data_IF_983378522614
#
_entry.id   IF_983378522614
#
_cell.length_a   1.000
_cell.length_b   1.000
_cell.length_c   1.000
_cell.angle_alpha   90.00
_cell.angle_beta   90.00
_cell.angle_gamma   90.00
#
_symmetry.space_group_name_H-M   'P 1'
#
loop_
_entity.id
_entity.type
_entity.pdbx_description
1 polymer ?
#
# COMPACT_ATOMS: atom_id res chain seq x y z
N UNK A 1 -24.04 9.38 -2.60
CA UNK A 1 -25.50 8.83 -2.57
C UNK A 1 -24.87 7.30 -1.27
N UNK A 2 -25.06 6.50 -0.18
CA UNK A 2 -24.19 6.14 0.37
C UNK A 2 -24.43 4.96 -0.13
N UNK A 3 -22.99 3.98 0.14
CA UNK A 3 -22.53 2.85 -0.99
C UNK A 3 -23.56 1.40 -0.67
N UNK A 4 -24.60 1.65 0.63
CA UNK A 4 -24.92 0.34 0.58
C UNK A 4 -26.47 0.73 0.01
N UNK A 5 -27.14 2.30 -0.55
CA UNK A 5 -28.02 2.41 -1.30
C UNK A 5 -27.93 1.74 -2.81
N UNK A 6 -26.41 1.57 -3.02
CA UNK A 6 -25.79 1.45 -4.44
C UNK A 6 -25.72 -0.28 -4.72
N UNK A 7 -25.82 -1.37 -3.81
CA UNK A 7 -25.53 -2.53 -3.81
C UNK A 7 -27.09 -2.92 -3.47
N UNK A 8 -26.52 -4.20 -4.32
CA UNK A 8 -27.63 -5.40 -4.60
C UNK A 8 -27.60 -6.26 -3.81
N UNK A 9 -28.01 -6.82 -2.34
CA UNK A 9 -28.69 -7.19 -1.32
C UNK A 9 -29.57 -8.38 -1.48
N UNK A 10 -29.89 -8.69 -2.98
CA UNK A 10 -31.20 -9.47 -3.31
C UNK A 10 -30.21 -10.91 -3.42
N UNK A 11 -29.26 -10.57 -3.31
CA UNK A 11 -27.98 -12.61 -3.83
C UNK A 11 -27.95 -12.73 -2.50
N UNK A 12 -27.40 -13.45 -2.45
CA UNK A 12 -26.37 -14.09 -2.09
C UNK A 12 -27.11 -13.98 0.09
N UNK A 13 -28.29 -14.12 -0.21
CA UNK A 13 -29.04 -14.28 1.23
C UNK A 13 -28.39 -13.00 2.15
N UNK A 14 -28.92 -11.98 1.40
CA UNK A 14 -28.79 -10.70 1.86
C UNK A 14 -27.21 -10.06 1.95
N UNK A 15 -26.67 -10.77 1.03
CA UNK A 15 -24.77 -10.49 1.82
C UNK A 15 -24.22 -10.04 0.27
N UNK A 16 -23.25 -8.84 0.21
CA UNK A 16 -22.44 -8.76 -0.66
C UNK A 16 -21.25 -9.30 -0.24
N UNK A 17 -20.12 -9.70 -1.47
CA UNK A 17 -18.99 -10.43 -1.14
C UNK A 17 -17.45 -8.98 -1.20
N UNK A 18 -17.02 -8.58 -0.11
CA UNK A 18 -15.98 -7.64 0.03
C UNK A 18 -14.58 -8.43 0.01
N UNK A 19 -14.15 -7.73 -1.13
CA UNK A 19 -12.39 -8.16 -1.15
C UNK A 19 -11.93 -6.95 -0.91
N UNK A 20 -10.79 -7.10 0.25
CA UNK A 20 -10.14 -5.91 1.22
C UNK A 20 -8.84 -6.07 0.35
N UNK A 21 -8.61 -5.13 0.24
CA UNK A 21 -7.03 -4.72 -0.41
C UNK A 21 -6.47 -4.06 0.12
N UNK A 22 -4.99 -3.82 0.71
CA UNK A 22 -4.26 -3.07 0.80
C UNK A 22 -3.93 -1.86 0.05
N UNK A 23 -4.37 -0.79 0.53
CA UNK A 23 -4.22 0.86 -0.33
C UNK A 23 -2.63 1.20 -0.43
N UNK A 24 -1.60 0.65 0.30
CA UNK A 24 -0.59 1.12 -0.14
C UNK A 24 0.37 0.21 -0.86
N UNK A 25 -0.18 -0.82 -1.29
CA UNK A 25 0.61 -2.13 -1.41
C UNK A 25 -0.45 -2.73 -2.87
N UNK A 26 -1.53 -3.00 -3.24
CA UNK A 26 -2.71 -3.50 -3.26
C UNK A 26 -2.36 -4.53 -3.44
N UNK A 27 -2.03 -5.66 -2.34
CA UNK A 27 -2.52 -6.96 -2.05
C UNK A 27 -3.81 -7.38 -1.39
N UNK A 28 -4.59 -8.04 -2.10
CA UNK A 28 -5.58 -8.74 -1.49
C UNK A 28 -5.25 -9.20 0.10
N UNK A 29 -5.79 -8.62 0.66
CA UNK A 29 -5.62 -9.08 2.47
C UNK A 29 -6.92 -10.29 2.58
N UNK A 30 -7.92 -9.93 2.25
CA UNK A 30 -8.87 -10.73 3.01
C UNK A 30 -10.25 -11.16 1.91
N UNK A 31 -11.07 -11.71 1.74
CA UNK A 31 -12.61 -11.89 1.15
C UNK A 31 -13.35 -12.35 2.44
N UNK A 32 -14.26 -11.18 2.82
CA UNK A 32 -15.48 -11.30 3.74
C UNK A 32 -17.01 -11.23 3.06
N UNK A 33 -17.68 -11.30 4.05
CA UNK A 33 -19.21 -10.54 3.29
C UNK A 33 -19.28 -9.96 4.24
N UNK A 34 -20.58 -9.03 3.95
CA UNK A 34 -20.89 -7.68 4.43
C UNK A 34 -22.58 -7.83 4.08
N UNK A 35 -23.47 -7.58 4.89
CA UNK A 35 -24.84 -7.10 4.78
C UNK A 35 -25.17 -5.55 4.69
N UNK A 36 -26.24 -5.24 4.64
CA UNK A 36 -26.76 -3.75 4.38
C UNK A 36 -26.18 -3.02 5.96
N UNK A 37 -25.93 -3.79 7.16
CA UNK A 37 -25.79 -2.78 8.26
C UNK A 37 -24.24 -2.65 8.57
N UNK A 38 -23.37 -3.84 7.76
CA UNK A 38 -21.79 -3.84 8.07
C UNK A 38 -21.40 -2.70 7.48
N UNK A 39 -21.94 -2.59 5.86
CA UNK A 39 -21.82 -1.47 5.17
C UNK A 39 -22.17 -0.53 5.62
N UNK A 40 -22.88 0.47 6.41
CA UNK A 40 -23.45 1.24 6.94
C UNK A 40 -22.77 1.52 7.62
N UNK A 41 -21.84 0.63 8.77
CA UNK A 41 -21.43 0.94 9.81
C UNK A 41 -19.86 1.20 9.51
N UNK A 42 -19.59 0.42 8.20
CA UNK A 42 -18.37 0.66 7.88
C UNK A 42 -17.94 2.40 7.32
N UNK A 43 -19.35 2.64 6.91
CA UNK A 43 -18.92 3.85 6.01
C UNK A 43 -19.38 5.25 7.25
N UNK A 44 -19.97 4.73 8.55
CA UNK A 44 -19.76 5.89 9.44
C UNK A 44 -18.63 5.22 10.29
N UNK A 45 -17.75 4.85 10.31
CA UNK A 45 -16.76 4.76 11.23
C UNK A 45 -15.65 4.66 10.54
N UNK A 46 -15.74 4.53 9.07
CA UNK A 46 -14.56 4.52 8.68
C UNK A 46 -13.44 3.50 8.85
N UNK A 47 -14.14 2.25 9.35
CA UNK A 47 -13.31 1.09 9.47
C UNK A 47 -14.02 -0.18 9.28
N UNK A 48 -13.88 -1.30 8.78
CA UNK A 48 -14.30 -2.34 7.81
C UNK A 48 -15.08 -3.29 9.48
N UNK A 49 -16.48 -3.37 8.86
CA UNK A 49 -16.94 -4.16 9.52
C UNK A 49 -18.22 -5.36 8.57
N UNK A 50 -18.01 -6.54 8.97
CA UNK A 50 -18.14 -7.44 7.73
C UNK A 50 -19.31 -8.63 8.70
N UNK A 51 -20.12 -9.45 7.49
CA UNK A 51 -21.20 -10.17 8.54
C UNK A 51 -20.57 -11.86 8.21
N UNK A 52 -20.66 -12.15 9.41
CA UNK A 52 -20.21 -14.06 9.23
C UNK A 52 -20.91 -14.36 9.33
N UNK A 53 -21.15 -15.31 9.25
CA UNK A 53 -22.20 -16.57 9.44
C UNK A 53 -22.37 -17.52 10.89
N UNK A 54 -21.15 -17.07 11.55
CA UNK A 54 -21.44 -18.06 13.02
C UNK A 54 -21.62 -17.06 13.65
N UNK A 55 -20.50 -15.48 13.79
CA UNK A 55 -20.46 -14.46 14.44
C UNK A 55 -21.50 -13.09 14.35
N UNK A 56 -22.34 -13.22 13.48
CA UNK A 56 -22.76 -12.16 13.05
C UNK A 56 -22.14 -10.90 13.16
N UNK A 57 -22.85 -9.65 13.04
CA UNK A 57 -21.93 -7.99 13.11
C UNK A 57 -20.41 -8.34 13.59
N UNK A 58 -19.34 -8.37 12.84
CA UNK A 58 -18.33 -8.43 13.02
C UNK A 58 -17.09 -7.13 12.29
N UNK A 59 -17.10 -5.98 13.90
CA UNK A 59 -15.95 -5.02 13.54
C UNK A 59 -14.61 -5.59 13.42
N UNK A 60 -13.90 -5.63 12.21
CA UNK A 60 -12.73 -6.21 12.32
C UNK A 60 -11.63 -5.89 12.99
N UNK A 61 -10.71 -6.58 13.94
CA UNK A 61 -9.56 -6.10 14.79
C UNK A 61 -10.29 -5.08 16.06
N UNK A 62 -11.37 -5.68 16.51
CA UNK A 62 -12.02 -4.84 17.51
C UNK A 62 -11.56 -5.87 18.92
N UNK A 63 -11.14 -6.85 18.87
CA UNK A 63 -10.32 -8.00 19.71
C UNK A 63 -8.85 -7.65 19.22
N UNK A 64 -8.64 -7.91 18.48
CA UNK A 64 -6.85 -8.16 18.29
C UNK A 64 -5.74 -6.26 18.09
N UNK A 65 -7.02 -5.55 18.09
CA UNK A 65 -6.41 -4.33 17.71
C UNK A 65 -5.82 -3.91 16.09
N UNK A 66 -5.73 -5.10 15.05
CA UNK A 66 -5.90 -5.11 13.82
C UNK A 66 -7.01 -4.67 12.93
N UNK A 67 -7.79 -3.66 12.97
CA UNK A 67 -8.69 -2.76 12.29
C UNK A 67 -8.11 -2.08 10.98
N UNK A 68 -8.63 -2.06 10.32
CA UNK A 68 -8.72 -1.74 8.90
C UNK A 68 -9.32 -0.28 8.38
N UNK A 69 -8.70 0.28 8.44
CA UNK A 69 -9.13 1.96 8.58
C UNK A 69 -9.56 1.82 6.76
N UNK A 70 -11.21 2.62 6.45
CA UNK A 70 -11.07 2.71 4.97
C UNK A 70 -10.38 3.72 4.37
N UNK A 71 -9.84 3.59 3.22
CA UNK A 71 -9.36 4.79 2.38
C UNK A 71 -10.58 5.04 1.16
N UNK A 72 -11.09 3.78 1.02
CA UNK A 72 -12.09 3.70 -0.66
C UNK A 72 -13.53 2.20 -0.33
N UNK A 73 -14.55 2.52 -0.97
CA UNK A 73 -15.28 1.35 -0.92
C UNK A 73 -15.74 1.60 -2.78
N UNK A 74 -15.73 0.87 -3.07
CA UNK A 74 -16.23 0.90 -4.33
C UNK A 74 -17.36 -0.59 -5.10
N UNK A 75 -18.54 -0.25 -5.43
CA UNK A 75 -19.14 -1.71 -5.64
C UNK A 75 -18.86 -2.01 -7.12
N UNK A 76 -18.89 -3.18 -7.28
CA UNK A 76 -18.69 -3.58 -8.79
C UNK A 76 -19.60 -3.25 -9.78
N UNK A 77 -19.87 -3.58 -11.06
CA UNK A 77 -20.40 -3.19 -12.47
C UNK A 77 -21.95 -4.10 -12.23
N UNK A 78 -22.37 -4.64 -11.10
CA UNK A 78 -24.18 -5.35 -11.28
C UNK A 78 -23.91 -5.13 -9.45
N UNK A 79 -23.17 -4.69 -8.52
CA UNK A 79 -23.16 -4.36 -7.10
C UNK A 79 -23.44 -5.37 -6.24
N UNK A 80 -22.89 -6.67 -7.01
CA UNK A 80 -23.03 -7.55 -5.39
C UNK A 80 -21.37 -7.81 -4.76
N UNK A 81 -20.44 -7.21 -5.29
CA UNK A 81 -19.14 -7.17 -4.79
C UNK A 81 -18.74 -5.76 -4.23
N UNK A 82 -17.73 -5.29 -3.72
CA UNK A 82 -17.42 -4.34 -2.98
C UNK A 82 -15.85 -4.55 -2.91
N UNK A 83 -14.91 -3.34 -3.06
CA UNK A 83 -13.75 -3.47 -3.23
C UNK A 83 -13.29 -2.83 -2.10
N UNK A 84 -13.22 -3.45 -0.96
CA UNK A 84 -12.65 -2.16 -0.29
C UNK A 84 -11.57 -1.87 0.39
N UNK A 85 -10.52 -0.47 -0.53
CA UNK A 85 -9.45 -0.10 -0.26
C UNK A 85 -8.64 0.17 1.14
N UNK A 86 -7.99 -0.34 2.06
CA UNK A 86 -7.96 0.01 3.73
C UNK A 86 -6.19 0.27 3.84
N UNK A 87 -6.16 0.96 4.71
CA UNK A 87 -4.90 0.60 5.70
C UNK A 87 -5.26 -0.52 6.48
N UNK A 88 -4.21 -1.53 6.83
CA UNK A 88 -4.24 -2.23 7.70
C UNK A 88 -3.52 -1.87 9.16
N UNK A 89 -3.82 -1.85 10.22
CA UNK A 89 -3.55 -1.74 11.29
C UNK A 89 -1.91 -2.71 11.69
N UNK A 90 -1.98 -4.27 11.57
CA UNK A 90 -1.62 -5.18 11.56
C UNK A 90 -2.64 -5.98 11.05
N UNK A 91 -1.87 -7.73 10.73
CA UNK A 91 -1.80 -8.79 10.11
C UNK A 91 -3.48 -8.61 9.47
N UNK A 92 -4.46 -9.09 8.85
CA UNK A 92 -5.40 -9.68 8.68
C UNK A 92 -5.77 -10.67 8.41
N UNK A 93 -4.59 -11.80 8.73
CA UNK A 93 -5.32 -13.16 8.76
C UNK A 93 -5.20 -13.31 10.28
N UNK A 94 -5.96 -14.54 11.13
CA UNK A 94 -6.07 -14.82 12.49
C UNK A 94 -4.53 -15.63 12.66
N UNK A 95 -3.81 -16.11 11.67
CA UNK A 95 -2.70 -16.71 11.93
C UNK A 95 -1.29 -15.96 12.13
N UNK A 96 -1.79 -14.78 11.99
CA UNK A 96 -0.79 -13.52 12.24
C UNK A 96 -0.31 -13.41 10.80
N UNK A 97 -0.59 -13.72 9.32
CA UNK A 97 0.07 -13.11 8.34
C UNK A 97 -0.63 -11.88 7.83
N UNK A 98 0.18 -11.11 6.88
CA UNK A 98 -0.39 -10.03 6.37
C UNK A 98 -1.51 -10.32 5.36
N UNK A 99 -1.61 -11.13 4.91
CA UNK A 99 -2.99 -11.91 3.86
C UNK A 99 -3.18 -12.91 4.50
N UNK A 100 -4.70 -13.37 4.35
CA UNK A 100 -5.53 -14.61 4.28
C UNK A 100 -4.95 -15.52 3.21
N UNK A 101 -4.72 -15.05 2.18
CA UNK A 101 -4.01 -15.99 0.97
C UNK A 101 -2.31 -15.91 1.20
N UNK A 102 -2.23 -17.00 1.67
CA UNK A 102 -1.17 -17.57 2.09
C UNK A 102 0.35 -17.54 0.89
N UNK A 103 1.49 -17.17 1.38
CA UNK A 103 2.48 -16.98 0.26
C UNK A 103 2.48 -16.08 -0.79
N UNK A 104 1.22 -14.99 -0.84
CA UNK A 104 0.70 -13.92 -1.27
C UNK A 104 2.17 -13.16 -0.55
N UNK A 105 3.35 -13.09 -1.27
CA UNK A 105 4.34 -11.84 -0.99
C UNK A 105 3.41 -10.62 -1.30
N UNK A 106 4.54 -9.55 -1.09
CA UNK A 106 3.29 -8.55 -1.42
C UNK A 106 3.41 -8.57 -2.75
N UNK A 107 1.98 -8.29 -2.94
CA UNK A 107 1.51 -8.76 -4.08
C UNK A 107 2.26 -7.19 -5.17
N UNK A 108 3.44 -7.86 -5.90
CA UNK A 108 4.00 -7.49 -7.14
C UNK A 108 4.18 -5.71 -6.98
N UNK A 109 3.52 -5.02 -6.14
CA UNK A 109 4.19 -3.75 -6.12
C UNK A 109 5.77 -3.34 -4.94
N UNK A 110 6.97 -3.94 -5.20
CA UNK A 110 7.79 -4.20 -4.76
C UNK A 110 8.24 -2.23 -4.95
N UNK A 111 8.15 -1.51 -5.74
CA UNK A 111 8.66 -0.18 -5.39
C UNK A 111 7.67 0.78 -4.40
N UNK A 112 6.36 0.11 -4.61
CA UNK A 112 5.41 0.76 -3.67
C UNK A 112 5.96 -0.07 -1.96
N UNK A 113 6.21 -0.88 -1.86
CA UNK A 113 6.83 -1.34 -0.46
C UNK A 113 8.31 -0.86 -0.38
N UNK A 114 9.22 -0.17 -1.10
CA UNK A 114 10.36 0.75 -1.10
C UNK A 114 9.93 1.80 -0.42
N UNK A 115 8.87 2.54 -1.35
CA UNK A 115 8.54 3.74 -1.27
C UNK A 115 7.95 3.90 0.50
N UNK A 116 7.12 3.22 0.61
CA UNK A 116 6.76 2.74 2.29
C UNK A 116 7.45 2.84 3.09
N UNK A 117 8.71 2.38 3.00
CA UNK A 117 10.18 2.19 3.67
C UNK A 117 10.47 2.87 3.82
N UNK A 118 10.75 3.75 2.93
CA UNK A 118 11.82 5.03 2.87
C UNK A 118 10.88 6.53 3.33
N UNK A 119 9.42 6.25 3.60
CA UNK A 119 8.66 7.11 3.88
C UNK A 119 8.58 7.35 5.71
N UNK A 120 8.72 5.94 5.96
CA UNK A 120 8.61 5.46 7.41
C UNK A 120 10.08 6.10 8.09
N UNK A 121 11.00 5.86 7.23
CA UNK A 121 12.68 6.29 7.43
C UNK A 121 12.40 8.08 7.57
N UNK A 122 12.06 8.78 6.39
CA UNK A 122 11.84 10.00 6.49
C UNK A 122 11.30 10.49 7.40
N UNK A 123 10.55 10.09 7.99
CA UNK A 123 9.26 10.27 9.36
C UNK A 123 10.09 10.44 10.41
N UNK A 124 10.91 9.29 10.53
CA UNK A 124 11.78 8.69 11.71
C UNK A 124 13.10 9.24 11.73
N UNK A 125 13.28 10.90 10.99
CA UNK A 125 14.30 11.33 11.46
C UNK A 125 14.90 12.06 12.48
N UNK A 126 16.20 11.48 13.28
CA UNK A 126 16.42 11.58 14.49
C UNK A 126 16.49 12.83 15.02
N UNK A 127 15.51 13.12 16.17
CA UNK A 127 15.61 14.21 16.97
C UNK A 127 16.82 13.78 18.36
N UNK A 128 17.92 13.73 18.00
CA UNK A 128 18.75 12.97 18.88
C UNK A 128 19.76 11.91 18.88
N UNK A 129 20.41 11.11 19.90
CA UNK A 129 21.33 10.26 19.75
C UNK A 129 21.54 9.43 19.02
N UNK A 130 20.95 9.12 18.43
CA UNK A 130 20.93 7.77 17.08
C UNK A 130 21.74 8.16 15.77
N UNK A 131 22.42 7.34 15.04
CA UNK A 131 23.20 7.32 14.17
C UNK A 131 22.17 7.33 12.50
N UNK A 132 21.79 8.50 11.79
CA UNK A 132 21.51 8.33 10.97
C UNK A 132 21.30 7.05 9.93
N UNK A 133 20.19 6.79 9.24
CA UNK A 133 20.26 5.61 8.93
C UNK A 133 21.19 5.54 7.24
N UNK A 134 21.08 4.75 5.99
CA UNK A 134 21.67 5.41 5.17
C UNK A 134 20.79 6.02 4.15
N UNK A 135 19.58 5.52 4.14
CA UNK A 135 18.31 6.38 3.56
C UNK A 135 18.72 8.06 4.15
N UNK A 136 18.54 7.82 5.63
CA UNK A 136 18.19 9.10 5.92
C UNK A 136 19.19 10.19 5.68
N UNK A 137 20.61 8.91 5.66
CA UNK A 137 21.81 10.33 4.67
C UNK A 137 21.61 10.70 3.89
N UNK A 138 21.17 9.66 2.31
CA UNK A 138 20.47 10.24 1.29
C UNK A 138 19.57 11.10 1.51
N UNK A 139 18.81 11.20 2.01
CA UNK A 139 17.42 12.27 2.39
C UNK A 139 18.02 14.00 2.47
N UNK A 140 18.75 13.80 3.65
CA UNK A 140 19.74 15.14 4.15
C UNK A 140 20.10 15.68 3.39
N UNK A 141 21.73 14.65 2.49
CA UNK A 141 22.56 14.92 1.44
C UNK A 141 22.47 15.32 0.09
N UNK A 142 21.64 16.45 -0.54
CA UNK A 142 21.47 16.64 -2.33
C UNK A 142 22.39 16.26 -2.35
N UNK A 143 23.74 16.05 -2.80
CA UNK A 143 24.80 16.26 -3.28
C UNK A 143 25.54 14.59 -3.23
N UNK A 144 25.27 13.90 -2.15
CA UNK A 144 25.90 12.40 -1.96
C UNK A 144 24.19 11.65 -2.90
N UNK A 145 22.89 12.17 -2.73
CA UNK A 145 21.92 11.35 -3.43
C UNK A 145 22.15 11.37 -5.01
N UNK A 146 22.35 12.69 -5.51
CA UNK A 146 22.30 12.93 -6.69
C UNK A 146 23.39 11.91 -7.51
N UNK A 147 24.79 12.14 -6.64
CA UNK A 147 26.12 11.19 -6.91
C UNK A 147 25.45 9.82 -6.91
N UNK A 148 24.82 9.44 -6.06
CA UNK A 148 24.71 7.71 -6.30
C UNK A 148 23.80 7.24 -7.45
N UNK A 149 23.03 8.01 -7.62
CA UNK A 149 21.93 7.90 -8.66
C UNK A 149 22.98 8.03 -9.99
N UNK A 150 23.79 8.60 -10.39
CA UNK A 150 25.11 8.77 -11.22
C UNK A 150 25.80 7.82 -11.13
N UNK A 151 25.81 6.96 -10.29
CA UNK A 151 27.20 6.06 -10.15
C UNK A 151 26.50 4.94 -10.85
N UNK A 152 25.33 4.60 -9.79
CA UNK A 152 24.49 2.98 -10.16
C UNK A 152 23.90 3.43 -11.32
N UNK A 153 23.57 4.17 -12.43
CA UNK A 153 22.93 4.08 -13.17
C UNK A 153 24.27 3.79 -14.54
N UNK A 154 25.49 4.22 -13.80
CA UNK A 154 26.44 3.98 -15.02
C UNK A 154 27.03 2.40 -14.92
N UNK A 155 27.02 1.84 -13.29
CA UNK A 155 27.39 0.51 -13.04
C UNK A 155 25.99 -0.52 -14.09
N UNK A 156 25.10 0.21 -13.93
CA UNK A 156 24.06 -0.35 -14.53
C UNK A 156 24.24 -0.51 -15.92
N UNK A 157 24.34 0.44 -16.47
CA UNK A 157 25.02 0.08 -18.26
C UNK A 157 26.04 -0.35 -18.44
N UNK A 158 26.97 -0.59 -17.64
CA UNK A 158 28.40 -0.86 -17.84
C UNK A 158 27.97 -2.60 -17.55
N UNK A 159 27.36 -2.94 -16.77
CA UNK A 159 26.83 -4.58 -16.50
C UNK A 159 26.02 -5.24 -17.40
N UNK A 160 24.87 -4.08 -17.97
CA UNK A 160 24.13 -4.87 -19.29
C UNK A 160 25.53 -4.75 -20.59
N UNK A 161 26.33 -3.87 -20.86
CA UNK A 161 27.68 -4.11 -21.85
C UNK A 161 28.06 -5.43 -21.83
N UNK A 162 28.39 -5.74 -20.49
CA UNK A 162 29.57 -7.12 -20.17
C UNK A 162 28.23 -8.46 -20.18
N UNK A 163 27.09 -8.02 -20.16
CA UNK A 163 26.10 -8.93 -20.43
C UNK A 163 26.15 -10.02 -19.22
N UNK A 164 26.01 -9.09 -18.13
CA UNK A 164 26.56 -9.74 -16.72
C UNK A 164 24.82 -9.69 -16.10
N UNK A 165 23.48 -10.72 -16.45
CA UNK A 165 22.78 -10.45 -15.72
C UNK A 165 22.33 -10.50 -14.41
N UNK A 166 22.99 -10.81 -13.59
CA UNK A 166 22.91 -11.06 -12.59
C UNK A 166 23.57 -9.55 -11.70
N UNK A 167 24.78 -8.89 -12.21
CA UNK A 167 24.97 -7.86 -11.53
C UNK A 167 24.14 -6.62 -12.26
N UNK A 168 23.81 -6.67 -13.47
CA UNK A 168 22.70 -5.93 -14.33
C UNK A 168 21.60 -5.50 -13.17
N UNK A 169 21.17 -6.61 -12.70
CA UNK A 169 19.63 -6.91 -11.58
C UNK A 169 19.62 -6.06 -10.49
N UNK A 170 20.92 -6.35 -10.02
CA UNK A 170 21.38 -5.69 -8.33
C UNK A 170 21.38 -4.14 -8.58
N UNK A 171 22.30 -3.92 -9.62
CA UNK A 171 22.32 -2.24 -10.69
C UNK A 171 21.17 -1.88 -10.85
N UNK A 172 20.26 -2.61 -11.10
CA UNK A 172 19.29 -1.73 -11.62
C UNK A 172 18.17 -1.57 -10.49
N UNK A 173 18.34 -2.61 -9.42
CA UNK A 173 17.11 -2.54 -8.10
C UNK A 173 18.26 -1.38 -7.30
N UNK A 174 19.70 -0.47 -7.45
CA UNK A 174 20.81 0.40 -6.67
C UNK A 174 19.84 1.46 -7.18
N UNK A 175 19.75 1.88 -8.74
CA UNK A 175 18.98 2.84 -9.27
C UNK A 175 17.41 3.24 -9.09
N UNK A 176 16.79 2.01 -9.28
CA UNK A 176 14.96 2.40 -8.42
C UNK A 176 15.04 2.78 -7.07
N UNK A 177 15.97 2.14 -6.21
CA UNK A 177 15.81 2.77 -4.89
C UNK A 177 16.55 4.34 -5.03
N UNK A 178 17.43 4.26 -5.40
CA UNK A 178 18.14 5.64 -5.21
C UNK A 178 17.22 6.86 -5.80
N UNK A 179 16.84 6.46 -7.53
CA UNK A 179 15.53 7.20 -7.87
C UNK A 179 14.49 7.88 -6.70
N UNK A 180 13.55 6.75 -6.07
CA UNK A 180 12.92 6.85 -5.13
C UNK A 180 13.28 7.54 -4.18
N UNK A 181 14.34 7.35 -3.60
CA UNK A 181 15.02 8.09 -2.58
C UNK A 181 14.98 9.87 -3.03
N UNK A 182 15.18 10.18 -4.11
CA UNK A 182 15.44 11.01 -4.60
C UNK A 182 14.19 12.15 -4.73
N UNK A 183 13.15 10.88 -5.35
CA UNK A 183 12.16 11.91 -5.50
C UNK A 183 10.84 12.33 -4.14
N UNK A 184 11.11 11.38 -3.17
CA UNK A 184 10.89 11.28 -1.95
C UNK A 184 11.37 13.00 -1.42
N UNK A 185 12.77 13.15 -1.56
CA UNK A 185 13.06 13.63 -1.23
C UNK A 185 12.86 15.64 -1.83
N UNK A 186 12.23 14.95 -2.96
CA UNK A 186 11.95 16.30 -3.61
C UNK A 186 10.49 16.77 -3.23
N UNK A 187 9.76 15.53 -2.97
CA UNK A 187 8.66 15.83 -2.31
C UNK A 187 8.23 16.36 -1.29
N UNK A 188 8.92 15.96 0.17
CA UNK A 188 9.41 15.99 1.32
C UNK A 188 9.73 18.25 1.35
N UNK A 189 10.01 18.22 -0.09
CA UNK A 189 10.42 19.26 -0.26
C UNK A 189 9.52 20.35 -0.47
N UNK A 190 8.54 20.18 -0.17
CA UNK A 190 7.39 20.94 -0.51
C UNK A 190 6.57 21.47 -1.76
N UNK A 191 7.23 20.99 -2.50
CA UNK A 191 6.55 21.19 -4.02
C UNK A 191 5.30 20.52 -4.60
N UNK A 192 4.32 20.95 -5.05
CA UNK A 192 3.16 19.88 -5.28
C UNK A 192 3.54 19.61 -7.29
N UNK A 193 4.38 17.94 -6.70
CA UNK A 193 3.96 17.73 -7.97
C UNK A 193 3.18 16.29 -8.68
N UNK A 194 2.18 16.41 -7.85
CA UNK A 194 1.09 15.67 -8.90
C UNK A 194 0.23 16.41 -9.31
N UNK A 195 0.24 17.45 -10.23
CA UNK A 195 -1.16 18.12 -10.54
C UNK A 195 -0.98 18.46 -12.35
N UNK A 196 0.17 18.08 -12.71
CA UNK A 196 0.45 18.05 -14.51
C UNK A 196 1.06 16.75 -15.28
N UNK A 197 -0.09 16.40 -15.07
CA UNK A 197 0.08 14.66 -15.94
C UNK A 197 -1.02 14.70 -17.01
N UNK A 198 -2.02 15.42 -17.26
CA UNK A 198 -3.21 15.40 -17.93
C UNK A 198 -2.93 17.15 -19.29
N UNK A 199 -2.19 16.86 -20.49
CA UNK A 199 -2.06 17.59 -21.35
C UNK A 199 -0.65 17.57 -21.80
N UNK A 200 -0.32 16.87 -22.74
CA UNK A 200 0.25 17.19 -23.82
C UNK A 200 -0.02 16.50 -24.82
N UNK A 201 -0.95 16.58 -26.35
CA UNK A 201 -1.04 15.93 -27.30
C UNK A 201 0.08 16.12 -27.85
#
# INVERSE_FOLDING_TARGET
MPLADQLDFSRNDGLVTVVTQDAGTGAVLMVAHADREAIERTEATGEMHYRSRTRGLWHKGATSGNVQRVVSLEADCDADAVLARVIPAGPACHNGTLSCFANTGPAADVLSVVDTIIRARAASLPDGEGQPTYTQRLLADRNLRLKKIGEEAAEFVTACADGDAARATEEAADVFYHALVALRAXXXXGSPMYTHCTSRR
#
